data_IF_910280891881
#
_entry.id   IF_910280891881
#
_cell.length_a   1.000
_cell.length_b   1.000
_cell.length_c   1.000
_cell.angle_alpha   90.00
_cell.angle_beta   90.00
_cell.angle_gamma   90.00
#
_symmetry.space_group_name_H-M   'P 1'
#
loop_
_entity.id
_entity.type
_entity.pdbx_description
1 polymer ?
#
# COMPACT_ATOMS: atom_id res chain seq x y z
N UNK A 1 -5.71 -3.49 32.09
CA UNK A 1 -5.73 -3.97 30.27
C UNK A 1 -6.12 -5.71 30.58
N UNK A 2 -7.15 -6.09 30.35
CA UNK A 2 -7.35 -7.44 30.04
C UNK A 2 -5.75 -8.30 29.29
N UNK A 3 -5.10 -9.17 30.12
CA UNK A 3 -4.36 -10.36 29.66
C UNK A 3 -4.79 -10.77 28.34
N UNK A 4 -4.56 -10.04 27.70
CA UNK A 4 -4.87 -11.23 26.05
C UNK A 4 -4.01 -11.84 25.45
N UNK A 5 -3.83 -13.10 25.96
CA UNK A 5 -3.18 -14.04 25.80
C UNK A 5 -3.13 -14.62 24.40
N UNK A 6 -1.97 -14.58 23.93
CA UNK A 6 -1.29 -14.49 22.54
C UNK A 6 -2.14 -16.00 21.96
N UNK A 7 -3.22 -16.36 21.98
CA UNK A 7 -3.63 -17.30 21.26
C UNK A 7 -3.49 -17.39 19.92
N UNK A 8 -3.28 -19.37 19.42
CA UNK A 8 -2.73 -19.83 17.87
C UNK A 8 -3.99 -18.63 17.16
N UNK A 9 -5.20 -18.54 17.51
CA UNK A 9 -6.14 -17.75 17.10
C UNK A 9 -6.40 -16.01 17.07
N UNK A 10 -5.33 -15.33 17.64
CA UNK A 10 -5.25 -14.37 17.78
C UNK A 10 -3.90 -13.54 16.56
N UNK A 11 -3.08 -14.65 16.42
CA UNK A 11 -1.95 -14.46 15.48
C UNK A 11 -2.51 -15.01 14.14
N UNK A 12 -2.95 -16.15 13.39
CA UNK A 12 -4.16 -16.30 12.45
C UNK A 12 -4.63 -14.80 12.11
N UNK A 13 -6.04 -14.31 13.32
CA UNK A 13 -6.54 -12.99 12.73
C UNK A 13 -5.44 -12.03 12.23
N UNK A 14 -4.44 -11.83 13.20
CA UNK A 14 -3.39 -11.06 12.06
C UNK A 14 -3.02 -10.78 11.29
N UNK A 15 -2.46 -12.00 10.66
CA UNK A 15 -1.96 -12.71 9.42
C UNK A 15 -2.91 -12.51 8.27
N UNK A 16 -4.42 -12.83 8.56
CA UNK A 16 -5.48 -12.65 7.64
C UNK A 16 -5.53 -10.98 7.68
N UNK A 17 -5.91 -10.33 8.60
CA UNK A 17 -5.84 -8.80 8.93
C UNK A 17 -4.90 -8.38 7.85
N UNK A 18 -3.33 -8.55 8.11
CA UNK A 18 -2.33 -8.00 7.14
C UNK A 18 -2.49 -8.45 5.70
N UNK A 19 -3.26 -9.30 5.21
CA UNK A 19 -3.04 -10.16 3.66
C UNK A 19 -4.15 -9.24 3.47
N UNK A 20 -5.46 -9.15 3.83
CA UNK A 20 -6.26 -8.14 3.63
C UNK A 20 -6.15 -6.87 3.36
N UNK A 21 -5.09 -6.66 4.05
CA UNK A 21 -4.78 -4.94 3.82
C UNK A 21 -3.90 -4.69 2.49
N UNK A 22 -3.13 -5.60 3.00
CA UNK A 22 -2.13 -5.90 1.63
C UNK A 22 -2.87 -5.91 0.17
N UNK A 23 -3.62 -7.13 0.27
CA UNK A 23 -4.21 -7.56 -0.95
C UNK A 23 -5.36 -7.08 -1.17
N UNK A 24 -6.58 -6.42 -0.43
CA UNK A 24 -7.63 -5.86 -1.00
C UNK A 24 -7.84 -4.75 -1.40
N UNK A 25 -7.09 -3.53 -1.19
CA UNK A 25 -6.86 -2.21 -1.77
C UNK A 25 -6.46 -2.94 -3.31
N UNK A 26 -5.76 -3.33 -3.73
CA UNK A 26 -5.09 -3.86 -5.33
C UNK A 26 -6.27 -4.46 -6.00
N UNK A 27 -6.85 -5.40 -5.58
CA UNK A 27 -7.68 -6.40 -5.99
C UNK A 27 -9.05 -5.93 -6.13
N UNK A 28 -9.51 -4.61 -5.61
CA UNK A 28 -10.92 -4.31 -5.68
C UNK A 28 -10.94 -3.20 -6.69
N UNK A 29 -8.98 -2.34 -7.05
CA UNK A 29 -9.19 -1.12 -7.44
C UNK A 29 -9.38 -1.97 -9.13
N UNK A 30 -8.36 -2.88 -9.34
CA UNK A 30 -8.09 -3.12 -10.19
C UNK A 30 -9.44 -4.10 -11.31
N UNK A 31 -10.51 -5.03 -10.59
CA UNK A 31 -11.59 -5.11 -10.57
C UNK A 31 -12.62 -4.22 -10.96
N UNK A 32 -12.21 -2.83 -10.41
CA UNK A 32 -13.01 -1.96 -10.76
C UNK A 32 -12.69 -1.42 -12.18
N UNK A 33 -11.31 -1.42 -12.80
CA UNK A 33 -10.40 -0.62 -13.80
C UNK A 33 -11.01 -2.07 -15.10
N UNK A 34 -10.63 -3.24 -14.87
CA UNK A 34 -10.94 -4.12 -15.15
C UNK A 34 -12.91 -4.31 -16.16
N UNK A 35 -13.81 -3.93 -14.71
CA UNK A 35 -14.97 -4.11 -15.42
C UNK A 35 -15.45 -2.78 -16.27
N UNK A 36 -14.71 -1.73 -16.27
CA UNK A 36 -15.47 -0.38 -16.70
C UNK A 36 -14.00 -0.41 -18.08
N UNK A 37 -13.19 -1.48 -18.56
CA UNK A 37 -12.52 -1.65 -19.37
C UNK A 37 -11.33 0.11 -19.14
N UNK A 38 -10.96 0.34 -18.38
CA UNK A 38 -10.27 1.61 -17.86
C UNK A 38 -9.20 1.63 -17.97
N UNK A 39 -8.26 1.99 -18.28
CA UNK A 39 -6.82 1.98 -18.20
C UNK A 39 -6.62 2.80 -17.24
N UNK A 40 -6.03 1.87 -15.83
CA UNK A 40 -5.30 2.92 -14.11
C UNK A 40 -4.29 4.24 -15.11
N UNK A 41 -3.63 4.04 -15.71
CA UNK A 41 -2.72 4.85 -16.12
C UNK A 41 -3.11 6.07 -16.79
N UNK A 42 -4.18 5.68 -17.53
CA UNK A 42 -4.88 7.35 -18.64
C UNK A 42 -5.48 8.19 -17.67
N UNK A 43 -5.73 7.67 -16.40
CA UNK A 43 -5.95 8.94 -15.27
C UNK A 43 -5.11 10.15 -15.14
N UNK A 44 -3.61 9.59 -14.76
CA UNK A 44 -2.56 10.34 -14.37
C UNK A 44 -2.09 11.10 -15.52
N UNK A 45 -2.75 12.47 -15.87
CA UNK A 45 -2.48 12.99 -17.43
C UNK A 45 -1.42 13.81 -16.64
N UNK A 46 -0.28 14.51 -15.41
CA UNK A 46 0.48 14.47 -14.97
C UNK A 46 1.72 13.92 -15.49
N UNK A 47 2.13 12.54 -15.73
CA UNK A 47 3.04 12.14 -15.97
C UNK A 47 3.44 11.41 -17.42
N UNK A 48 2.09 11.41 -18.09
CA UNK A 48 2.33 10.49 -19.24
C UNK A 48 2.97 9.41 -19.21
N UNK A 49 3.08 8.71 -18.13
CA UNK A 49 3.90 7.37 -17.77
C UNK A 49 2.72 6.20 -17.31
N UNK A 50 2.78 5.76 -19.08
CA UNK A 50 1.85 4.33 -19.99
C UNK A 50 2.73 3.23 -19.79
N UNK A 51 3.28 2.66 -19.12
CA UNK A 51 4.08 1.75 -19.13
C UNK A 51 3.56 0.34 -20.28
N UNK A 52 2.32 0.40 -20.56
CA UNK A 52 1.69 -0.52 -21.87
C UNK A 52 1.43 -0.08 -22.49
N UNK A 53 1.79 1.09 -22.98
CA UNK A 53 1.64 2.04 -23.98
C UNK A 53 -0.05 1.62 -24.79
N UNK A 54 -0.91 1.50 -23.94
CA UNK A 54 -2.55 0.60 -23.88
C UNK A 54 -3.52 1.98 -24.15
N UNK A 55 -4.34 2.42 -24.60
CA UNK A 55 -5.37 3.50 -25.01
C UNK A 55 -6.56 3.23 -23.73
N UNK A 56 -6.84 1.95 -23.51
CA UNK A 56 -7.98 1.17 -23.13
C UNK A 56 -7.25 0.09 -21.90
N UNK A 57 -8.28 -0.67 -21.70
CA UNK A 57 -8.08 -1.75 -20.43
C UNK A 57 -7.02 -2.39 -20.78
N UNK A 58 -6.63 -3.27 -19.70
CA UNK A 58 -5.34 -4.00 -19.99
C UNK A 58 -5.37 -5.31 -18.86
N UNK A 59 -4.80 -6.01 -19.19
CA UNK A 59 -4.96 -7.74 -18.43
C UNK A 59 -5.13 -7.44 -17.05
N UNK A 60 -6.41 -7.76 -16.37
CA UNK A 60 -6.55 -7.31 -14.95
C UNK A 60 -5.08 -8.04 -14.17
N UNK A 61 -4.73 -9.10 -14.49
CA UNK A 61 -3.44 -9.34 -13.74
C UNK A 61 -2.28 -8.63 -13.80
N UNK A 62 -2.00 -7.65 -15.10
CA UNK A 62 -0.81 -7.08 -14.94
C UNK A 62 -1.45 -5.82 -14.09
N UNK A 63 -2.59 -5.17 -14.20
CA UNK A 63 -3.09 -3.83 -13.44
C UNK A 63 -2.45 -4.00 -11.82
N UNK A 64 -3.37 -5.74 -11.68
CA UNK A 64 -3.29 -6.24 -10.07
C UNK A 64 -1.51 -5.72 -10.14
N UNK A 65 -0.99 -6.31 -10.53
CA UNK A 65 0.76 -6.77 -10.11
C UNK A 65 1.42 -5.58 -9.85
N UNK A 66 0.80 -4.39 -10.94
CA UNK A 66 1.32 -2.81 -10.93
C UNK A 66 0.54 -2.01 -9.51
N UNK A 67 -0.78 -2.09 -9.42
CA UNK A 67 -1.41 -1.53 -7.93
C UNK A 67 -0.98 -2.32 -6.84
N UNK A 68 -0.34 -3.24 -6.72
CA UNK A 68 0.27 -4.01 -5.68
C UNK A 68 1.65 -3.77 -5.13
N UNK A 69 2.46 -3.22 -6.55
CA UNK A 69 3.76 -2.89 -6.37
C UNK A 69 3.46 -1.20 -5.74
N UNK A 70 2.87 -0.61 -6.46
CA UNK A 70 2.88 0.74 -5.76
C UNK A 70 2.01 0.79 -4.96
N UNK A 71 1.17 0.04 -4.07
CA UNK A 71 0.73 -0.06 -2.96
C UNK A 71 1.69 -0.50 -2.02
N UNK A 72 2.41 -1.47 -1.95
CA UNK A 72 3.62 -1.54 -1.19
C UNK A 72 4.88 -0.85 -0.99
N UNK A 73 5.10 -0.16 -2.06
CA UNK A 73 6.13 1.00 -2.68
C UNK A 73 5.61 2.57 -1.31
N UNK A 74 4.35 2.74 -1.79
CA UNK A 74 3.54 3.48 -0.77
C UNK A 74 3.64 3.84 0.24
N UNK A 75 2.97 2.15 0.86
CA UNK A 75 3.37 1.79 3.04
C UNK A 75 4.96 2.10 2.47
N UNK A 76 5.84 1.71 2.38
CA UNK A 76 7.50 1.42 2.69
C UNK A 76 7.62 3.11 2.90
N UNK A 77 7.46 3.56 1.88
CA UNK A 77 7.73 5.10 1.46
C UNK A 77 7.28 5.46 3.17
N UNK A 78 6.33 5.66 3.50
CA UNK A 78 5.21 6.04 4.55
C UNK A 78 5.67 5.40 5.47
N UNK A 79 6.63 4.36 5.90
CA UNK A 79 6.94 3.81 7.08
C UNK A 79 8.32 4.28 7.21
N UNK A 80 9.20 4.59 5.80
CA UNK A 80 10.30 5.46 6.31
C UNK A 80 10.36 7.08 6.57
N UNK A 81 9.23 7.62 6.19
CA UNK A 81 8.63 9.43 6.73
C UNK A 81 8.30 9.00 8.14
N UNK A 82 7.70 7.90 8.70
CA UNK A 82 7.33 7.95 10.08
C UNK A 82 8.65 7.28 11.06
N UNK A 83 9.21 6.66 10.40
CA UNK A 83 10.77 6.30 11.32
C UNK A 83 11.89 7.08 11.63
N UNK A 84 11.69 7.81 10.36
CA UNK A 84 12.91 9.26 10.06
C UNK A 84 12.18 10.15 10.64
N UNK A 85 10.77 10.80 10.68
CA UNK A 85 10.52 11.82 11.87
C UNK A 85 10.51 11.42 12.91
N UNK A 86 10.18 10.09 13.63
CA UNK A 86 10.49 9.78 14.87
C UNK A 86 11.90 9.72 15.28
N UNK A 87 12.73 9.59 14.79
CA UNK A 87 14.87 9.60 14.64
C UNK A 87 15.13 10.91 14.70
N UNK A 88 14.06 11.88 13.70
CA UNK A 88 14.55 13.65 13.69
C UNK A 88 13.83 13.98 15.39
N UNK A 89 12.64 13.54 15.67
CA UNK A 89 12.37 13.58 17.06
C UNK A 89 13.04 12.80 18.15
N UNK A 90 13.12 12.26 17.92
CA UNK A 90 14.28 11.65 19.50
C UNK A 90 15.79 12.76 19.82
N UNK A 91 16.21 13.06 18.43
CA UNK A 91 17.28 13.37 18.03
C UNK A 91 17.19 14.95 18.86
N UNK A 92 15.96 15.59 18.39
CA UNK A 92 15.69 17.32 19.11
C UNK A 92 15.11 17.03 20.30
N UNK A 93 14.64 16.33 20.65
CA UNK A 93 14.76 15.99 22.24
C UNK A 93 14.89 16.08 22.81
N UNK A 94 16.34 14.74 23.01
CA UNK A 94 18.11 14.68 23.29
C UNK A 94 18.34 16.32 23.30
N UNK A 95 18.21 16.92 22.69
CA UNK A 95 19.20 18.12 22.74
C UNK A 95 18.64 19.07 23.27
N UNK A 96 17.14 19.13 24.17
CA UNK A 96 16.62 19.88 25.25
C UNK A 96 17.10 19.35 25.75
N UNK A 97 17.18 18.17 26.98
CA UNK A 97 17.38 17.73 28.14
C UNK A 97 18.64 18.24 28.53
N UNK A 98 19.79 18.78 27.69
CA UNK A 98 20.74 19.61 28.57
C UNK A 98 20.31 20.75 28.67
#
# INVERSE_FOLDING_TARGET
>A
MKDYKNTHGTRLLLIFTLAFYILLPPVLTACVFTRFNLNPFAIVKFLHFNPFFADRGIPGYQTFLYLLMLWLGGNILLWLMVWGAGRLYRRWRSRRGE
#
